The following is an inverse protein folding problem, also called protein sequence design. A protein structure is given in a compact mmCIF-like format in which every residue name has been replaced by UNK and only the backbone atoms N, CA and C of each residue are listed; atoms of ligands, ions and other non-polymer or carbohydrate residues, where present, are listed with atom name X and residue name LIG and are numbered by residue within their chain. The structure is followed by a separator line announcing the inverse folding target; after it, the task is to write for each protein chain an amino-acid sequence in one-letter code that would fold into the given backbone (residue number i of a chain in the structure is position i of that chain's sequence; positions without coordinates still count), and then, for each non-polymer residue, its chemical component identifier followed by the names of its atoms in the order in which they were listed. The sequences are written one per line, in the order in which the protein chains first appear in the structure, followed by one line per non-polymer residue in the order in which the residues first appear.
data_IF_123323890935
#
_entry.id   IF_123323890935
#
_cell.length_a   1.000
_cell.length_b   1.000
_cell.length_c   1.000
_cell.angle_alpha   90.00
_cell.angle_beta   90.00
_cell.angle_gamma   90.00
#
_symmetry.space_group_name_H-M   'P 1'
#
loop_
_entity.id
_entity.type
_entity.pdbx_description
1 polymer ?
#
# COMPACT_ATOMS: atom_id res chain seq x y z
N UNK A 1 -10.85 65.29 32.32
CA UNK A 1 -12.13 64.52 32.71
C UNK A 1 -13.56 64.87 31.96
N UNK A 2 -14.12 64.52 30.52
CA UNK A 2 -14.84 65.15 29.97
C UNK A 2 -16.30 63.74 30.23
N UNK A 3 -16.80 63.63 31.28
CA UNK A 3 -18.17 62.79 31.38
C UNK A 3 -18.77 63.45 29.86
N UNK A 4 -19.14 62.54 28.54
CA UNK A 4 -19.63 62.38 27.22
C UNK A 4 -21.01 61.27 28.16
N UNK A 5 -21.84 61.93 28.88
CA UNK A 5 -23.02 61.44 29.36
C UNK A 5 -23.98 62.14 29.13
N UNK A 6 -24.56 63.07 28.00
CA UNK A 6 -26.07 63.43 27.81
C UNK A 6 -27.19 61.98 27.56
N UNK A 7 -28.33 62.49 28.10
CA UNK A 7 -29.07 61.18 28.13
C UNK A 7 -28.85 60.29 26.67
N UNK A 8 -29.12 59.42 26.24
CA UNK A 8 -29.10 58.61 25.29
C UNK A 8 -30.58 58.67 24.73
N UNK A 9 -30.77 59.20 23.32
CA UNK A 9 -32.02 59.13 22.92
C UNK A 9 -32.77 58.16 22.38
N UNK A 10 -34.01 58.25 21.83
CA UNK A 10 -35.05 57.20 21.74
C UNK A 10 -34.05 56.64 20.18
N UNK A 11 -33.47 57.33 19.82
CA UNK A 11 -32.71 56.75 18.44
C UNK A 11 -31.47 55.85 18.31
N UNK A 12 -30.99 56.44 19.89
CA UNK A 12 -29.66 55.61 20.17
C UNK A 12 -30.06 54.18 20.95
N UNK A 13 -30.70 54.19 21.60
CA UNK A 13 -31.77 53.11 22.03
C UNK A 13 -31.42 52.18 20.97
N UNK A 14 -32.41 52.90 19.93
CA UNK A 14 -33.23 51.69 18.88
C UNK A 14 -32.00 51.12 17.58
N UNK A 15 -30.49 51.87 17.37
CA UNK A 15 -29.05 51.60 17.34
C UNK A 15 -28.56 50.59 17.88
N UNK A 16 -28.33 50.82 19.32
CA UNK A 16 -27.95 49.92 19.81
C UNK A 16 -28.45 48.59 20.11
N UNK A 17 -30.07 48.61 20.09
CA UNK A 17 -30.85 46.84 19.88
C UNK A 17 -30.82 46.44 18.56
N UNK A 18 -30.23 47.09 17.62
CA UNK A 18 -30.46 46.68 16.19
C UNK A 18 -28.75 45.89 16.68
N UNK A 19 -27.73 46.72 16.73
CA UNK A 19 -26.04 46.49 17.03
C UNK A 19 -26.00 45.10 17.67
N UNK A 20 -26.83 44.91 18.78
CA UNK A 20 -27.10 44.15 19.81
C UNK A 20 -27.76 42.88 18.90
N UNK A 21 -28.42 43.18 18.57
CA UNK A 21 -29.19 41.99 17.66
C UNK A 21 -28.38 41.12 16.49
N UNK A 22 -27.70 41.84 16.00
CA UNK A 22 -26.54 41.43 14.93
C UNK A 22 -25.26 40.99 15.63
N UNK A 23 -25.23 41.48 16.57
CA UNK A 23 -23.71 40.63 17.48
C UNK A 23 -24.24 39.04 17.63
N UNK A 24 -25.85 39.35 18.38
CA UNK A 24 -26.51 37.59 18.79
C UNK A 24 -26.51 36.56 17.36
N UNK A 25 -26.92 37.13 16.06
CA UNK A 25 -26.92 36.53 14.97
C UNK A 25 -25.65 36.07 14.64
N UNK A 26 -24.42 36.95 14.88
CA UNK A 26 -23.39 36.78 14.56
C UNK A 26 -22.90 35.50 15.36
N UNK A 27 -22.89 35.62 16.96
CA UNK A 27 -22.56 34.99 17.80
C UNK A 27 -23.05 33.86 17.30
N UNK A 28 -24.41 33.29 17.28
CA UNK A 28 -24.68 32.16 16.98
C UNK A 28 -24.54 31.32 15.60
N UNK A 29 -23.77 32.33 14.42
CA UNK A 29 -23.29 31.77 13.63
C UNK A 29 -22.01 31.30 13.91
N UNK A 30 -21.24 32.10 14.54
CA UNK A 30 -19.80 31.72 15.01
C UNK A 30 -19.55 30.55 15.71
N UNK A 31 -20.94 30.03 16.66
CA UNK A 31 -21.10 28.88 17.24
C UNK A 31 -21.33 27.88 16.49
N UNK A 32 -22.45 28.22 15.45
CA UNK A 32 -22.30 26.56 14.49
C UNK A 32 -21.24 26.31 13.75
N UNK A 33 -20.64 27.70 13.18
CA UNK A 33 -19.40 27.17 12.68
C UNK A 33 -17.69 26.91 13.41
N UNK A 34 -18.07 26.98 14.57
CA UNK A 34 -16.93 26.38 15.51
C UNK A 34 -17.70 25.09 16.07
N UNK A 35 -18.76 24.50 15.97
CA UNK A 35 -19.33 23.31 16.11
C UNK A 35 -19.20 22.55 15.16
N UNK A 36 -19.64 22.47 13.85
CA UNK A 36 -18.90 22.03 12.70
C UNK A 36 -17.69 21.71 12.37
N UNK A 37 -16.69 22.51 12.39
CA UNK A 37 -15.29 22.67 12.79
C UNK A 37 -14.79 21.29 13.78
N UNK A 38 -15.54 21.66 15.25
CA UNK A 38 -15.16 20.53 15.72
C UNK A 38 -15.74 19.07 15.46
N UNK A 39 -16.85 19.14 15.12
CA UNK A 39 -17.24 17.82 14.60
C UNK A 39 -16.18 16.92 12.93
N UNK A 40 -16.18 17.98 12.19
CA UNK A 40 -14.95 17.65 11.46
C UNK A 40 -13.47 17.10 11.54
N UNK A 41 -13.25 17.53 13.15
CA UNK A 41 -11.91 17.37 13.59
C UNK A 41 -11.98 16.14 14.25
N UNK A 42 -13.26 15.74 14.46
CA UNK A 42 -13.62 14.62 15.31
C UNK A 42 -13.40 13.54 14.28
N UNK A 43 -14.02 13.73 13.23
CA UNK A 43 -13.63 12.51 11.86
C UNK A 43 -12.88 12.57 11.16
N UNK A 44 -11.69 13.80 11.48
CA UNK A 44 -10.51 13.70 11.01
C UNK A 44 -9.70 12.39 11.96
N UNK A 45 -9.88 12.94 13.07
CA UNK A 45 -9.09 12.25 14.02
C UNK A 45 -9.12 10.51 14.31
N UNK A 46 -10.16 10.27 14.38
CA UNK A 46 -10.63 8.82 14.28
C UNK A 46 -10.50 8.21 13.04
N UNK A 47 -10.49 8.68 11.77
CA UNK A 47 -10.10 8.25 10.41
C UNK A 47 -8.28 7.88 10.54
N UNK A 48 -7.76 9.01 11.05
CA UNK A 48 -6.23 9.09 11.30
C UNK A 48 -5.89 7.55 12.15
N UNK A 49 -6.71 7.48 13.54
CA UNK A 49 -6.43 6.57 14.15
C UNK A 49 -6.27 5.23 13.48
N UNK A 50 -7.15 5.02 12.73
CA UNK A 50 -7.76 3.92 11.85
C UNK A 50 -6.64 3.71 10.96
N UNK A 51 -6.22 4.55 9.98
CA UNK A 51 -4.92 4.69 9.53
C UNK A 51 -3.73 4.19 10.09
N UNK A 52 -3.39 5.01 10.95
CA UNK A 52 -1.86 4.37 11.67
C UNK A 52 -2.38 2.92 12.55
N UNK A 53 -3.78 2.13 12.92
CA UNK A 53 -3.69 0.80 13.06
C UNK A 53 -3.89 0.27 11.98
N UNK A 54 -4.34 0.70 10.71
CA UNK A 54 -3.75 -0.41 9.52
C UNK A 54 -2.24 -0.47 9.22
N UNK A 55 -1.51 0.39 8.95
CA UNK A 55 -0.39 1.05 8.85
C UNK A 55 1.01 -0.03 9.61
N UNK A 56 0.01 0.05 11.41
CA UNK A 56 1.06 -1.05 12.10
C UNK A 56 0.72 -2.67 11.67
N UNK A 57 -0.88 -2.77 11.79
CA UNK A 57 -0.83 -4.10 10.98
C UNK A 57 0.00 -4.43 9.60
N UNK A 58 -0.39 -3.69 9.02
CA UNK A 58 1.01 -4.09 7.49
C UNK A 58 2.56 -4.23 7.62
N UNK A 59 2.74 -3.29 8.28
CA UNK A 59 4.08 -3.54 9.03
C UNK A 59 4.08 -4.98 9.10
N UNK A 60 3.50 -5.10 11.06
CA UNK A 60 3.78 -6.49 10.98
C UNK A 60 3.87 -7.48 10.06
N UNK A 61 2.51 -7.77 9.43
CA UNK A 61 2.50 -8.59 8.33
C UNK A 61 3.62 -8.33 6.95
N UNK A 62 4.35 -7.31 7.25
CA UNK A 62 5.34 -7.39 6.21
C UNK A 62 6.39 -8.10 6.78
N UNK A 63 6.61 -7.72 7.85
CA UNK A 63 7.55 -8.32 8.76
C UNK A 63 7.88 -10.19 8.80
N UNK A 64 6.38 -10.83 9.09
CA UNK A 64 6.07 -12.21 8.61
C UNK A 64 6.37 -12.30 7.37
N UNK A 65 6.13 -11.90 6.60
CA UNK A 65 6.43 -12.06 5.12
C UNK A 65 7.61 -12.55 5.06
N UNK A 66 8.37 -11.24 5.13
CA UNK A 66 9.99 -11.34 5.20
C UNK A 66 11.19 -12.23 5.42
N UNK A 67 10.19 -12.92 7.20
CA UNK A 67 10.81 -13.93 7.50
C UNK A 67 10.64 -15.79 6.65
N UNK A 68 9.11 -15.36 6.49
CA UNK A 68 8.98 -16.50 5.73
C UNK A 68 9.47 -16.33 4.40
N UNK A 69 9.76 -14.94 3.50
CA UNK A 69 10.62 -15.09 2.33
C UNK A 69 12.19 -15.57 2.22
N UNK A 70 12.40 -15.32 4.12
CA UNK A 70 13.78 -15.38 3.82
C UNK A 70 14.53 -16.88 4.43
N UNK A 71 13.57 -17.88 4.94
CA UNK A 71 12.79 -18.92 5.19
C UNK A 71 13.08 -19.75 3.70
N UNK A 72 12.43 -19.54 3.01
CA UNK A 72 12.11 -20.52 1.61
C UNK A 72 13.47 -20.11 0.71
N UNK A 73 14.33 -18.60 0.77
CA UNK A 73 15.06 -18.38 0.17
C UNK A 73 16.10 -19.25 0.65
N UNK A 74 16.38 -19.35 2.01
CA UNK A 74 17.81 -20.00 2.51
C UNK A 74 17.29 -22.01 2.23
N UNK A 75 16.38 -22.25 2.26
CA UNK A 75 16.03 -22.96 1.46
C UNK A 75 15.94 -23.42 0.28
N UNK A 76 15.87 -23.03 -0.34
CA UNK A 76 16.30 -23.19 -1.84
C UNK A 76 17.60 -22.84 -2.13
N UNK A 77 18.16 -21.80 -1.65
CA UNK A 77 20.05 -22.27 -1.55
C UNK A 77 20.85 -23.08 -0.93
N UNK A 78 20.10 -24.06 0.15
CA UNK A 78 20.17 -25.65 0.73
C UNK A 78 20.18 -26.48 -0.15
N UNK A 79 18.84 -26.30 -1.05
CA UNK A 79 18.52 -27.00 -2.08
C UNK A 79 19.22 -27.28 -3.67
N UNK A 80 19.52 -26.10 -3.68
CA UNK A 80 20.62 -25.65 -4.72
C UNK A 80 22.11 -26.42 -4.56
N UNK A 81 22.33 -27.18 -4.05
CA UNK A 81 23.00 -28.15 -4.42
C UNK A 81 22.62 -29.54 -4.35
N UNK A 82 23.41 -30.72 -4.74
CA UNK A 82 22.61 -31.24 -5.99
C UNK A 82 21.30 -31.32 -5.94
N UNK A 83 19.90 -30.84 -6.89
CA UNK A 83 18.83 -31.37 -6.77
C UNK A 83 18.28 -32.73 -6.68
N UNK A 84 17.93 -33.78 -5.96
CA UNK A 84 17.52 -34.72 -6.08
C UNK A 84 16.07 -34.69 -6.40
N UNK A 85 16.16 -35.20 -7.66
CA UNK A 85 14.50 -35.52 -8.06
C UNK A 85 14.55 -36.96 -7.82
N UNK A 86 13.53 -37.59 -6.84
CA UNK A 86 13.16 -38.85 -6.66
C UNK A 86 14.37 -39.78 -5.57
N UNK A 87 15.25 -39.15 -4.81
CA UNK A 87 16.37 -39.65 -4.50
C UNK A 87 17.52 -40.25 -5.24
N UNK A 88 17.69 -39.64 -6.54
CA UNK A 88 18.81 -40.00 -7.30
C UNK A 88 19.52 -38.73 -7.54
N UNK A 89 20.56 -38.68 -7.28
CA UNK A 89 21.53 -37.52 -8.28
C UNK A 89 21.55 -37.04 -9.78
N UNK A 90 20.55 -36.41 -10.18
CA UNK A 90 20.73 -36.48 -11.45
C UNK A 90 21.65 -36.61 -12.30
N UNK A 91 22.60 -37.29 -12.14
CA UNK A 91 23.99 -37.07 -13.33
C UNK A 91 23.76 -37.59 -14.28
N UNK A 92 23.06 -36.73 -15.01
CA UNK A 92 22.56 -36.31 -16.09
C UNK A 92 23.85 -36.86 -17.35
N UNK A 93 23.99 -37.34 -17.90
CA UNK A 93 25.20 -37.98 -19.13
C UNK A 93 24.93 -36.80 -20.31
N UNK A 94 26.19 -36.46 -21.36
CA UNK A 94 26.16 -35.52 -21.79
C UNK A 94 25.11 -35.69 -22.96
N UNK A 95 24.89 -37.33 -23.52
CA UNK A 95 23.88 -37.72 -23.91
C UNK A 95 22.57 -37.14 -24.18
N UNK A 96 22.38 -37.33 -22.64
CA UNK A 96 20.83 -37.18 -21.88
C UNK A 96 20.51 -36.14 -21.97
N UNK A 97 21.77 -34.98 -21.90
CA UNK A 97 21.56 -33.77 -21.86
C UNK A 97 21.30 -33.31 -23.40
N UNK A 98 21.68 -33.65 -24.19
CA UNK A 98 21.45 -33.65 -25.92
C UNK A 98 19.97 -34.45 -26.09
N UNK A 99 19.59 -35.12 -25.35
CA UNK A 99 18.73 -36.42 -25.79
C UNK A 99 17.12 -35.21 -25.69
N UNK A 100 17.34 -34.44 -24.46
CA UNK A 100 16.46 -33.20 -23.94
C UNK A 100 16.22 -32.44 -24.40
N UNK A 101 17.37 -32.05 -25.06
CA UNK A 101 17.32 -30.64 -26.06
C UNK A 101 16.70 -30.90 -27.06
N UNK A 102 17.06 -32.11 -27.54
CA UNK A 102 16.27 -31.95 -28.89
C UNK A 102 14.74 -32.36 -29.23
N UNK A 103 14.58 -33.24 -27.84
CA UNK A 103 13.28 -33.36 -27.58
C UNK A 103 12.65 -31.49 -27.44
N UNK A 104 12.87 -31.05 -26.26
CA UNK A 104 12.67 -29.87 -26.55
C UNK A 104 12.50 -29.07 -27.37
N UNK A 105 13.42 -29.10 -28.08
CA UNK A 105 13.48 -27.90 -29.63
C UNK A 105 12.67 -28.72 -30.41
N UNK A 106 11.76 -29.63 -30.34
CA UNK A 106 10.57 -30.30 -31.01
C UNK A 106 9.28 -30.14 -30.45
N UNK A 107 9.36 -29.69 -29.13
CA UNK A 107 8.24 -29.56 -28.60
C UNK A 107 7.84 -27.60 -28.76
N UNK A 108 9.02 -27.20 -28.75
CA UNK A 108 9.08 -25.60 -28.97
C UNK A 108 9.64 -25.12 -30.13
N UNK A 109 9.68 -25.64 -30.62
CA UNK A 109 9.93 -25.13 -32.71
C UNK A 109 9.15 -24.11 -32.74
N UNK A 110 9.08 -23.25 -33.10
CA UNK A 110 8.73 -21.81 -33.54
C UNK A 110 7.29 -22.50 -34.86
N UNK A 111 7.98 -23.06 -35.66
CA UNK A 111 7.47 -23.71 -36.75
C UNK A 111 6.29 -24.86 -36.49
N UNK A 112 6.07 -24.69 -35.12
CA UNK A 112 5.33 -25.81 -34.59
C UNK A 112 4.40 -25.19 -33.84
N UNK A 113 4.21 -23.67 -33.66
CA UNK A 113 3.24 -23.06 -32.52
C UNK A 113 3.79 -22.79 -31.26
N UNK A 114 4.99 -23.34 -31.14
CA UNK A 114 6.17 -23.25 -29.53
C UNK A 114 6.46 -22.16 -29.25
N UNK A 115 6.41 -22.33 -27.76
CA UNK A 115 6.51 -20.72 -27.22
C UNK A 115 8.34 -20.32 -27.35
N UNK A 116 8.73 -19.43 -28.00
CA UNK A 116 10.31 -19.39 -28.34
C UNK A 116 11.10 -18.82 -26.83
N UNK A 117 10.67 -18.10 -25.75
CA UNK A 117 10.92 -17.97 -24.32
C UNK A 117 10.73 -18.95 -24.04
N UNK A 118 10.33 -19.67 -23.88
CA UNK A 118 10.41 -21.66 -23.02
C UNK A 118 11.11 -22.39 -23.81
N UNK A 119 11.93 -22.24 -24.82
CA UNK A 119 12.70 -22.69 -25.58
C UNK A 119 14.30 -21.85 -25.57
N UNK A 120 14.12 -20.85 -25.20
CA UNK A 120 15.20 -20.37 -23.97
C UNK A 120 15.53 -20.94 -23.01
N UNK A 121 14.59 -20.45 -21.94
CA UNK A 121 14.89 -20.92 -20.77
C UNK A 121 14.80 -22.49 -20.46
N UNK A 122 14.88 -23.07 -21.84
CA UNK A 122 15.01 -24.88 -21.52
C UNK A 122 16.55 -24.48 -22.01
N UNK A 123 17.11 -24.10 -22.71
CA UNK A 123 18.76 -23.81 -23.19
C UNK A 123 19.19 -23.50 -22.01
N UNK A 124 18.99 -22.25 -21.62
CA UNK A 124 19.50 -21.57 -20.35
C UNK A 124 20.26 -22.58 -19.25
N UNK A 125 18.51 -23.83 -18.76
CA UNK A 125 18.71 -24.37 -17.87
C UNK A 125 19.87 -25.76 -18.31
N UNK A 126 20.28 -25.87 -19.71
CA UNK A 126 20.40 -27.05 -19.58
C UNK A 126 22.16 -26.80 -20.00
N UNK A 127 22.52 -25.42 -20.28
CA UNK A 127 24.09 -25.42 -20.51
C UNK A 127 24.58 -25.77 -19.40
N UNK A 128 24.41 -25.38 -17.91
CA UNK A 128 25.28 -25.67 -17.43
C UNK A 128 25.69 -27.26 -16.84
N UNK A 129 24.70 -27.73 -17.77
CA UNK A 129 24.55 -29.79 -17.74
C UNK A 129 25.45 -30.32 -18.47
N UNK A 130 25.62 -29.20 -19.67
CA UNK A 130 26.37 -30.15 -21.04
C UNK A 130 27.84 -29.82 -20.89
#
# INVERSE_FOLDING_TARGET
MAQRGGPLTEQDIAWLQRELEESHKTIRSLLRQVSKEQARHAEIARAYEKTVANLMEITRENIQLERERDMWKARAERAALPFKIGGTTLELTPAEVSAIRKAMARLHHPDMGGDSERMKLWNAALDPLA
#
